data_IF_167571434429
#
_entry.id   IF_167571434429
#
_cell.length_a   1.000
_cell.length_b   1.000
_cell.length_c   1.000
_cell.angle_alpha   90.00
_cell.angle_beta   90.00
_cell.angle_gamma   90.00
#
_symmetry.space_group_name_H-M   'P 1'
#
loop_
_entity.id
_entity.type
_entity.pdbx_description
1 polymer ?
#
# COMPACT_ATOMS: atom_id res chain seq x y z
N UNK A 1 32.73 26.04 -0.05
CA UNK A 1 33.15 27.90 -0.21
C UNK A 1 31.81 27.81 -0.88
N UNK A 2 31.17 29.10 0.11
CA UNK A 2 29.74 29.55 -0.87
C UNK A 2 30.38 30.72 -1.72
N UNK A 3 29.61 30.22 -3.06
CA UNK A 3 29.44 31.34 -4.14
C UNK A 3 28.00 31.99 -4.89
N UNK A 4 28.22 33.14 -4.29
CA UNK A 4 27.27 34.38 -4.98
C UNK A 4 25.43 33.86 -4.61
N UNK A 5 25.10 35.19 -4.22
CA UNK A 5 23.71 34.86 -4.78
C UNK A 5 23.00 35.28 -6.15
N UNK A 6 22.49 34.29 -6.65
CA UNK A 6 21.96 34.28 -7.79
C UNK A 6 21.16 35.31 -8.04
N UNK A 7 21.10 36.20 -9.16
CA UNK A 7 19.99 37.31 -9.01
C UNK A 7 18.56 36.60 -9.19
N UNK A 8 17.37 37.32 -8.76
CA UNK A 8 16.47 36.90 -9.02
C UNK A 8 15.81 36.84 -9.95
N UNK A 9 16.12 37.59 -11.36
CA UNK A 9 15.34 37.66 -12.15
C UNK A 9 16.04 36.45 -13.40
N UNK A 10 17.21 35.70 -12.82
CA UNK A 10 17.83 34.36 -13.85
C UNK A 10 17.02 33.00 -13.08
N UNK A 11 16.70 33.17 -11.90
CA UNK A 11 15.29 31.96 -11.38
C UNK A 11 14.32 32.81 -12.73
N UNK A 12 13.67 33.54 -12.44
CA UNK A 12 12.57 33.95 -13.30
C UNK A 12 12.77 33.89 -14.52
N UNK A 13 14.27 33.99 -15.82
CA UNK A 13 14.08 33.28 -16.77
C UNK A 13 13.57 31.86 -16.60
N UNK A 14 15.16 31.08 -16.12
CA UNK A 14 14.45 29.47 -15.84
C UNK A 14 12.65 29.24 -16.01
N UNK A 15 12.20 29.85 -15.05
CA UNK A 15 10.74 29.26 -14.30
C UNK A 15 10.01 29.55 -15.92
N UNK A 16 10.25 31.19 -16.70
CA UNK A 16 9.28 31.32 -17.77
C UNK A 16 9.77 30.29 -18.84
N UNK A 17 11.18 29.73 -19.14
CA UNK A 17 11.63 29.35 -19.97
C UNK A 17 11.21 27.57 -20.00
N UNK A 18 10.65 27.15 -18.76
CA UNK A 18 10.63 25.68 -18.48
C UNK A 18 9.09 25.70 -18.08
N UNK A 19 8.40 26.82 -18.11
CA UNK A 19 6.68 27.36 -18.47
C UNK A 19 7.00 26.89 -19.84
N UNK A 20 7.53 27.60 -20.74
CA UNK A 20 7.49 27.38 -22.44
C UNK A 20 7.36 25.73 -22.79
N UNK A 21 7.80 25.38 -22.23
CA UNK A 21 8.12 24.01 -22.66
C UNK A 21 6.64 22.71 -22.35
N UNK A 22 6.48 23.76 -21.49
CA UNK A 22 5.05 23.06 -20.26
C UNK A 22 3.62 23.67 -21.14
N UNK A 23 4.01 24.57 -21.16
CA UNK A 23 2.80 25.52 -21.34
C UNK A 23 2.62 26.29 -22.96
N UNK A 24 2.98 24.88 -24.31
CA UNK A 24 3.25 24.86 -25.50
C UNK A 24 1.87 25.55 -26.13
N UNK A 25 0.73 26.16 -25.46
CA UNK A 25 -0.37 26.79 -26.19
C UNK A 25 -1.01 28.10 -24.94
N UNK A 26 0.24 28.94 -24.39
CA UNK A 26 -0.62 30.50 -23.61
C UNK A 26 0.23 31.28 -23.71
N UNK A 27 0.59 31.77 -24.67
CA UNK A 27 0.95 33.63 -24.86
C UNK A 27 0.38 34.08 -23.94
N UNK A 28 -0.33 33.77 -22.55
CA UNK A 28 -0.76 34.07 -21.67
C UNK A 28 0.24 34.80 -20.70
N UNK A 29 1.37 34.31 -20.35
CA UNK A 29 2.74 35.25 -19.67
C UNK A 29 3.15 36.35 -20.62
N UNK A 30 3.17 36.42 -21.91
CA UNK A 30 3.39 37.51 -22.94
C UNK A 30 2.16 38.62 -22.55
N UNK A 31 1.13 38.29 -22.36
CA UNK A 31 -0.21 39.03 -22.31
C UNK A 31 -0.34 39.85 -20.97
N UNK A 32 0.62 39.30 -20.23
CA UNK A 32 0.66 40.52 -18.68
C UNK A 32 1.57 41.42 -18.96
N UNK A 33 0.76 42.92 -18.31
CA UNK A 33 1.52 44.28 -18.06
C UNK A 33 2.87 43.93 -17.33
N UNK A 34 4.08 44.45 -17.65
CA UNK A 34 4.92 44.37 -16.22
C UNK A 34 5.00 44.95 -15.11
N UNK A 35 4.12 45.81 -14.76
CA UNK A 35 3.49 46.34 -13.37
C UNK A 35 2.87 45.36 -12.98
N UNK A 36 1.85 44.62 -13.56
CA UNK A 36 1.09 43.50 -13.12
C UNK A 36 1.97 42.50 -12.43
N UNK A 37 2.74 41.94 -13.17
CA UNK A 37 3.93 40.85 -12.82
C UNK A 37 4.66 41.09 -12.11
N UNK A 38 5.46 42.77 -11.76
CA UNK A 38 6.18 43.51 -10.55
C UNK A 38 5.18 43.17 -9.05
N UNK A 39 3.78 43.44 -9.55
CA UNK A 39 2.63 43.41 -8.22
C UNK A 39 2.52 42.14 -7.86
N UNK A 40 2.54 41.10 -8.57
CA UNK A 40 2.05 39.68 -8.33
C UNK A 40 3.24 38.85 -7.48
N UNK A 41 5.04 39.29 -8.36
CA UNK A 41 6.02 39.15 -7.55
C UNK A 41 6.10 39.18 -5.94
N UNK A 42 5.87 40.20 -5.95
CA UNK A 42 5.62 41.38 -4.59
C UNK A 42 4.47 40.71 -3.87
N UNK A 43 3.92 40.07 -4.30
CA UNK A 43 2.28 39.60 -3.39
C UNK A 43 2.92 37.76 -3.27
N UNK A 44 3.70 37.50 -3.99
CA UNK A 44 4.32 35.98 -4.16
C UNK A 44 5.19 36.02 -2.43
N UNK A 45 6.22 37.09 -2.76
CA UNK A 45 7.23 37.37 -1.56
C UNK A 45 7.02 37.40 -0.68
N UNK A 46 5.61 38.81 -0.44
CA UNK A 46 5.00 38.71 1.25
C UNK A 46 4.01 37.14 1.60
N UNK A 47 3.58 36.86 0.83
CA UNK A 47 3.10 35.60 1.03
C UNK A 47 4.01 34.35 1.49
N UNK A 48 4.96 34.36 0.75
CA UNK A 48 5.68 32.98 0.87
C UNK A 48 6.28 33.57 2.42
N UNK A 49 6.78 34.67 2.55
CA UNK A 49 7.30 35.12 4.05
C UNK A 49 6.16 35.21 5.10
N UNK A 50 4.67 35.31 5.33
CA UNK A 50 3.93 34.72 5.91
C UNK A 50 3.78 33.25 5.94
N UNK A 51 4.00 32.63 5.14
CA UNK A 51 3.18 31.37 5.05
C UNK A 51 4.98 30.94 6.08
N UNK A 52 6.36 31.08 5.39
CA UNK A 52 7.37 30.62 6.17
C UNK A 52 7.85 30.63 7.68
N UNK A 53 6.80 32.09 7.96
CA UNK A 53 7.23 32.20 9.69
C UNK A 53 6.34 31.56 10.21
N UNK A 54 5.69 30.45 9.71
CA UNK A 54 4.33 30.20 10.51
C UNK A 54 4.30 28.55 10.05
N UNK A 55 5.56 27.99 9.25
CA UNK A 55 5.02 26.38 8.86
C UNK A 55 5.71 25.77 10.08
N UNK A 56 5.92 25.73 11.59
CA UNK A 56 6.64 25.41 12.33
C UNK A 56 5.35 25.46 13.06
N UNK A 57 3.99 25.93 12.85
CA UNK A 57 3.00 26.11 13.91
C UNK A 57 2.19 24.85 13.57
N UNK A 58 2.23 24.38 12.60
CA UNK A 58 1.77 23.36 12.03
C UNK A 58 1.51 21.67 12.57
N UNK A 59 0.59 21.84 12.93
CA UNK A 59 0.36 20.61 14.31
C UNK A 59 0.12 19.36 13.80
N UNK A 60 -0.55 19.62 12.75
CA UNK A 60 -2.12 18.78 11.71
C UNK A 60 -0.78 17.74 10.90
N UNK A 61 -1.04 16.59 10.98
CA UNK A 61 -0.57 15.53 9.64
C UNK A 61 -0.47 16.25 8.18
N UNK A 62 0.66 15.98 7.81
CA UNK A 62 0.49 16.75 6.15
C UNK A 62 1.20 15.51 5.28
N UNK A 63 0.33 15.61 3.92
CA UNK A 63 0.37 14.69 2.93
C UNK A 63 1.45 15.62 1.84
N UNK A 64 2.77 15.82 1.83
CA UNK A 64 3.43 16.23 0.72
C UNK A 64 3.47 15.22 -0.41
N UNK A 65 3.26 16.08 -1.76
CA UNK A 65 3.11 15.15 -2.82
C UNK A 65 4.17 16.26 -3.41
N UNK A 66 5.07 15.55 -4.20
CA UNK A 66 6.30 16.35 -4.50
C UNK A 66 6.88 15.12 -5.83
N UNK A 67 6.56 16.49 -7.07
CA UNK A 67 7.33 16.12 -8.48
C UNK A 67 8.69 16.46 -8.53
N UNK A 68 9.27 15.00 -8.81
CA UNK A 68 10.86 15.02 -8.99
C UNK A 68 11.51 15.61 -10.60
N UNK A 69 10.67 15.44 -11.47
CA UNK A 69 11.29 15.71 -12.72
C UNK A 69 10.02 17.11 -13.38
N UNK A 70 9.73 18.03 -11.51
CA UNK A 70 9.66 19.08 -12.16
C UNK A 70 10.30 20.21 -12.55
N UNK A 71 9.57 20.50 -13.75
CA UNK A 71 11.20 21.65 -14.69
C UNK A 71 10.69 22.62 -13.81
N UNK A 72 9.83 23.40 -13.35
CA UNK A 72 8.78 24.54 -13.14
C UNK A 72 9.89 24.91 -11.47
N UNK A 73 9.38 24.10 -11.02
CA UNK A 73 9.73 24.33 -9.55
C UNK A 73 10.52 23.96 -8.65
N UNK A 74 11.39 23.95 -7.70
CA UNK A 74 12.59 22.94 -7.19
C UNK A 74 11.41 21.97 -6.16
N UNK A 75 10.74 21.25 -6.29
CA UNK A 75 9.54 20.54 -5.90
C UNK A 75 10.42 19.38 -4.65
N UNK A 76 11.18 18.57 -5.47
CA UNK A 76 11.66 17.76 -4.62
C UNK A 76 12.80 18.28 -3.47
N UNK A 77 13.26 19.06 -3.43
CA UNK A 77 14.46 20.38 -2.58
C UNK A 77 13.29 20.95 -1.52
N UNK A 78 12.25 21.28 -2.36
CA UNK A 78 11.19 22.12 -1.34
C UNK A 78 10.31 21.12 -0.55
N UNK A 79 10.26 19.96 -0.63
CA UNK A 79 9.36 18.96 -0.12
C UNK A 79 10.43 18.65 1.21
N UNK A 80 12.06 18.19 0.83
CA UNK A 80 12.33 17.75 2.15
C UNK A 80 12.69 18.84 2.93
N UNK A 81 12.99 20.56 2.55
CA UNK A 81 12.68 21.59 3.08
C UNK A 81 11.63 21.59 4.60
N UNK A 82 10.11 21.28 3.90
CA UNK A 82 9.17 21.04 4.16
C UNK A 82 8.88 20.31 5.17
N UNK A 83 9.24 18.81 5.11
CA UNK A 83 9.47 18.14 6.12
C UNK A 83 10.35 18.24 7.66
N UNK A 84 11.43 18.97 7.29
CA UNK A 84 12.01 19.50 8.24
C UNK A 84 11.23 20.51 8.95
N UNK A 85 10.96 21.38 8.59
CA UNK A 85 9.82 22.23 9.58
C UNK A 85 8.70 21.87 9.78
N UNK A 86 8.32 20.67 9.26
CA UNK A 86 6.69 20.17 9.41
C UNK A 86 7.06 18.48 10.10
N UNK A 87 7.31 18.19 11.49
CA UNK A 87 7.71 16.88 11.66
C UNK A 87 6.39 15.84 11.15
N UNK A 88 5.23 15.91 11.20
CA UNK A 88 4.45 15.06 10.68
C UNK A 88 4.13 15.24 9.46
N UNK A 89 4.91 15.65 8.71
CA UNK A 89 4.89 15.20 7.28
C UNK A 89 4.97 13.89 6.27
N UNK A 90 4.19 13.33 5.78
CA UNK A 90 4.75 12.06 4.87
C UNK A 90 4.79 12.63 3.76
N UNK A 91 6.14 12.15 2.49
CA UNK A 91 6.26 12.73 1.20
C UNK A 91 6.37 11.35 0.56
N UNK A 92 5.17 11.73 -0.52
CA UNK A 92 5.50 10.71 -1.53
C UNK A 92 6.27 11.46 -2.65
N UNK A 93 7.20 11.07 -3.41
CA UNK A 93 7.46 11.85 -4.60
C UNK A 93 7.70 10.74 -5.44
N UNK A 94 7.33 11.44 -6.56
CA UNK A 94 7.06 11.34 -7.80
C UNK A 94 7.86 11.84 -9.07
N UNK A 95 9.14 10.16 -9.43
CA UNK A 95 10.29 10.36 -10.13
C UNK A 95 10.06 11.00 -11.23
N UNK A 96 9.03 10.63 -12.47
CA UNK A 96 9.17 10.52 -14.03
C UNK A 96 7.71 11.30 -14.06
N UNK A 97 7.62 12.57 -13.33
CA UNK A 97 6.49 13.44 -13.24
C UNK A 97 6.58 14.94 -13.10
N UNK A 98 6.22 15.56 -14.06
CA UNK A 98 6.15 17.02 -14.33
C UNK A 98 5.59 17.70 -13.46
N UNK A 99 5.54 19.26 -13.59
CA UNK A 99 4.95 20.20 -12.92
C UNK A 99 3.23 20.10 -12.41
N UNK A 100 2.57 19.23 -13.24
CA UNK A 100 1.14 19.39 -13.08
C UNK A 100 0.74 17.54 -12.96
N UNK A 101 1.79 17.63 -11.67
CA UNK A 101 1.59 16.05 -11.43
C UNK A 101 -0.35 15.31 -11.06
N UNK A 102 -1.01 16.60 -10.19
CA UNK A 102 -2.61 16.04 -10.16
C UNK A 102 -2.99 15.92 -11.12
N UNK A 103 -2.88 16.20 -12.45
CA UNK A 103 -3.43 16.07 -14.23
C UNK A 103 -2.58 15.03 -14.81
N UNK A 104 -1.66 14.34 -14.35
CA UNK A 104 -0.66 13.41 -14.89
C UNK A 104 -1.34 11.97 -14.61
N UNK A 105 -1.28 11.10 -15.95
CA UNK A 105 -1.60 10.04 -15.64
C UNK A 105 -1.09 9.01 -14.66
N UNK A 106 -1.35 8.31 -13.81
CA UNK A 106 -0.67 7.41 -13.08
C UNK A 106 -0.96 7.95 -11.77
N UNK A 107 -1.19 9.01 -11.86
CA UNK A 107 -1.50 9.42 -9.92
C UNK A 107 -2.65 9.24 -10.00
N UNK A 108 -2.85 8.63 -8.77
CA UNK A 108 -3.70 8.35 -7.72
C UNK A 108 -4.21 9.06 -6.03
N UNK A 109 -4.42 9.84 -6.29
CA UNK A 109 -4.58 10.72 -5.08
C UNK A 109 -5.20 10.16 -4.17
N UNK A 110 -6.45 9.25 -4.61
CA UNK A 110 -7.29 8.95 -3.63
C UNK A 110 -6.62 7.69 -3.16
N UNK A 111 -5.90 6.48 -3.64
CA UNK A 111 -4.81 5.81 -3.20
C UNK A 111 -3.82 5.80 -2.28
N UNK A 112 -3.29 7.28 -2.67
CA UNK A 112 -2.27 7.23 -1.97
C UNK A 112 -2.40 7.73 -0.55
N UNK A 113 -3.92 8.74 -0.20
CA UNK A 113 -4.58 9.10 1.29
C UNK A 113 -4.77 7.98 1.75
N UNK A 114 -5.23 6.57 1.19
CA UNK A 114 -5.85 5.69 2.02
C UNK A 114 -4.69 4.79 2.40
N UNK A 115 -3.24 4.50 1.29
CA UNK A 115 -2.06 3.84 1.75
C UNK A 115 -1.55 5.41 2.66
N UNK A 116 -1.85 6.39 3.11
CA UNK A 116 -1.01 6.84 4.13
C UNK A 116 -1.63 7.36 5.53
N UNK A 117 -3.11 6.23 5.25
CA UNK A 117 -3.63 6.48 6.56
C UNK A 117 -4.11 7.44 7.28
N UNK A 118 -4.28 8.64 6.52
CA UNK A 118 -4.79 10.20 6.54
C UNK A 118 -6.11 10.10 6.71
N UNK A 119 -6.91 9.76 6.12
CA UNK A 119 -8.29 9.37 5.71
C UNK A 119 -9.15 8.72 7.41
N UNK A 120 -9.68 9.33 8.33
CA UNK A 120 -9.48 8.89 9.56
C UNK A 120 -11.06 9.65 10.09
N UNK A 121 -12.63 8.89 10.68
CA UNK A 121 -13.32 9.70 11.23
C UNK A 121 -13.18 10.07 12.99
N UNK A 122 -12.41 10.08 13.51
CA UNK A 122 -11.45 10.65 14.61
C UNK A 122 -9.96 11.50 14.61
N UNK A 123 -10.09 11.55 15.77
CA UNK A 123 -8.99 12.12 16.20
C UNK A 123 -7.31 11.41 15.80
N UNK A 124 -7.73 10.27 16.04
CA UNK A 124 -6.61 9.05 16.16
C UNK A 124 -7.14 7.99 14.89
N UNK A 125 -6.70 7.77 13.71
CA UNK A 125 -6.54 6.86 12.65
C UNK A 125 -6.76 5.22 13.47
N UNK A 126 -7.97 4.97 13.01
CA UNK A 126 -7.95 3.43 13.26
C UNK A 126 -8.48 2.34 11.87
N UNK A 127 -7.27 1.31 11.99
CA UNK A 127 -7.31 0.69 10.87
C UNK A 127 -8.65 -0.26 10.60
N UNK A 128 -9.38 -0.77 11.11
CA UNK A 128 -10.58 -1.17 11.32
C UNK A 128 -11.87 -0.03 10.62
N UNK A 129 -12.02 0.66 11.43
CA UNK A 129 -13.29 1.48 11.18
C UNK A 129 -13.25 2.44 10.58
N UNK A 130 -11.93 3.02 10.29
CA UNK A 130 -11.57 3.92 9.22
C UNK A 130 -10.95 3.26 7.75
N UNK A 131 -11.16 2.50 7.73
CA UNK A 131 -10.79 1.62 6.32
C UNK A 131 -11.67 1.80 5.17
N UNK A 132 -11.39 2.34 4.03
CA UNK A 132 -11.99 2.57 2.51
C UNK A 132 -12.05 1.35 1.63
N UNK A 133 -12.97 0.75 1.11
CA UNK A 133 -12.74 -0.45 0.61
C UNK A 133 -12.34 -0.32 -0.82
N UNK A 134 -11.65 -0.75 -1.51
CA UNK A 134 -10.91 -0.61 -2.97
C UNK A 134 -12.07 0.33 -4.03
N UNK A 135 -11.43 1.10 -4.79
CA UNK A 135 -12.39 1.62 -5.78
C UNK A 135 -12.22 0.27 -6.78
N UNK A 136 -13.18 1.29 -7.76
CA UNK A 136 -13.47 0.98 -9.35
C UNK A 136 -12.42 0.45 -10.30
N UNK A 137 -11.29 1.69 -9.74
CA UNK A 137 -9.99 2.07 -10.62
C UNK A 137 -8.96 0.79 -9.92
N UNK A 138 -9.12 0.69 -8.54
CA UNK A 138 -7.76 -0.15 -7.89
C UNK A 138 -8.44 -1.56 -8.04
N UNK A 139 -9.42 -1.84 -8.74
CA UNK A 139 -10.13 -3.19 -8.49
C UNK A 139 -9.54 -3.59 -10.00
N UNK A 140 -9.91 -2.67 -10.86
CA UNK A 140 -9.10 -2.79 -12.24
C UNK A 140 -7.68 -3.57 -12.23
N UNK A 141 -7.05 -2.35 -11.57
CA UNK A 141 -5.64 -2.34 -11.46
C UNK A 141 -5.02 -3.80 -11.14
N UNK A 142 -5.58 -3.84 -9.95
CA UNK A 142 -5.52 -5.56 -9.37
C UNK A 142 -6.48 -6.58 -10.15
N UNK A 143 -6.99 -6.45 -11.02
CA UNK A 143 -7.76 -7.60 -11.95
C UNK A 143 -6.69 -8.29 -13.04
N UNK A 144 -6.10 -6.60 -13.46
CA UNK A 144 -5.27 -6.95 -14.48
C UNK A 144 -4.15 -7.46 -14.05
N UNK A 145 -3.28 -7.08 -12.57
CA UNK A 145 -2.14 -7.94 -12.04
C UNK A 145 -2.62 -9.51 -11.93
N UNK A 146 -3.66 -9.89 -11.40
CA UNK A 146 -4.43 -11.10 -11.25
C UNK A 146 -4.40 -12.10 -12.40
N UNK A 147 -4.87 -11.09 -13.70
CA UNK A 147 -5.02 -12.11 -15.08
C UNK A 147 -3.89 -12.60 -15.59
N UNK A 148 -1.93 -11.92 -15.27
CA UNK A 148 -1.09 -12.00 -15.61
C UNK A 148 -0.73 -13.11 -14.87
N UNK A 149 -0.79 -13.03 -13.52
CA UNK A 149 -0.53 -14.39 -12.12
C UNK A 149 -1.47 -14.98 -12.97
N UNK A 150 -2.74 -14.93 -12.90
CA UNK A 150 -3.19 -16.48 -13.25
C UNK A 150 -2.68 -17.32 -14.21
N UNK A 151 -2.59 -16.60 -15.50
CA UNK A 151 -1.94 -17.11 -16.90
C UNK A 151 -0.54 -17.92 -16.47
N UNK A 152 0.18 -17.28 -15.67
CA UNK A 152 1.34 -18.05 -15.04
C UNK A 152 1.51 -19.16 -14.57
N UNK A 153 0.72 -18.54 -13.55
CA UNK A 153 0.61 -19.63 -11.95
C UNK A 153 -0.70 -20.71 -12.16
N UNK A 154 -1.43 -20.41 -13.21
CA UNK A 154 -3.11 -21.36 -12.69
C UNK A 154 -3.61 -21.45 -11.87
N UNK A 155 -3.62 -20.37 -10.73
CA UNK A 155 -3.98 -21.14 -9.14
C UNK A 155 -5.41 -21.74 -9.23
N UNK A 156 -5.67 -22.79 -8.39
CA UNK A 156 -7.15 -23.05 -8.15
C UNK A 156 -7.20 -23.05 -6.57
N UNK A 157 -8.06 -22.21 -6.49
CA UNK A 157 -9.10 -22.03 -5.11
C UNK A 157 -9.45 -22.94 -4.88
N UNK A 158 -9.92 -23.77 -3.30
CA UNK A 158 -11.09 -24.33 -2.85
C UNK A 158 -11.48 -23.86 -1.79
N UNK A 159 -12.78 -24.12 -1.12
CA UNK A 159 -13.24 -23.89 -0.46
C UNK A 159 -14.02 -25.14 0.52
N UNK A 160 -14.48 -24.78 1.84
CA UNK A 160 -15.39 -25.88 2.20
C UNK A 160 -17.24 -25.36 2.17
N UNK A 161 -18.03 -26.61 1.63
CA UNK A 161 -19.31 -26.47 2.73
C UNK A 161 -19.78 -26.94 3.55
N UNK A 162 -20.69 -26.35 3.73
CA UNK A 162 -21.46 -26.57 5.60
C UNK A 162 -21.36 -28.35 5.60
N UNK A 163 -21.39 -29.21 4.79
CA UNK A 163 -21.22 -30.91 4.72
C UNK A 163 -19.91 -30.94 5.01
N UNK A 164 -19.36 -30.12 4.94
CA UNK A 164 -17.43 -30.78 4.48
C UNK A 164 -16.56 -30.58 3.55
N UNK A 165 -17.75 -30.83 2.19
CA UNK A 165 -17.41 -30.80 0.75
C UNK A 165 -16.39 -30.18 0.45
N UNK A 166 -15.21 -30.32 0.10
CA UNK A 166 -15.01 -29.48 -0.95
C UNK A 166 -14.89 -29.49 -2.24
N UNK A 167 -15.23 -27.97 -2.49
CA UNK A 167 -15.32 -27.42 -3.66
C UNK A 167 -14.48 -26.80 -4.16
N UNK A 168 -13.86 -26.11 -6.06
CA UNK A 168 -13.26 -25.59 -6.32
C UNK A 168 -13.97 -24.08 -6.43
N UNK A 169 -13.41 -23.05 -5.95
CA UNK A 169 -14.45 -21.38 -5.99
C UNK A 169 -14.77 -21.44 -4.35
N UNK A 170 -15.46 -20.61 -4.50
CA UNK A 170 -15.68 -19.65 -3.20
C UNK A 170 -17.13 -20.01 -3.06
N UNK A 171 -17.92 -21.25 -3.41
CA UNK A 171 -19.55 -21.82 -3.22
C UNK A 171 -19.34 -22.23 -1.82
N UNK A 172 -18.50 -22.67 -0.85
CA UNK A 172 -18.09 -23.01 0.33
C UNK A 172 -18.22 -22.05 1.25
N UNK A 173 -18.06 -20.34 0.93
CA UNK A 173 -17.96 -19.29 1.61
C UNK A 173 -19.11 -19.07 2.00
N UNK A 174 -19.32 -18.19 2.96
CA UNK A 174 -20.79 -17.24 2.89
C UNK A 174 -21.44 -15.89 2.45
N UNK A 175 -21.77 -15.66 2.30
CA UNK A 175 -22.29 -14.78 1.63
C UNK A 175 -22.51 -13.42 2.51
N UNK A 176 -22.87 -13.72 3.79
CA UNK A 176 -22.63 -12.90 5.00
C UNK A 176 -21.84 -13.17 5.95
N UNK A 177 -21.41 -11.96 6.11
CA UNK A 177 -20.19 -12.18 7.89
C UNK A 177 -20.75 -12.45 8.87
N UNK A 178 -19.69 -12.31 9.73
CA UNK A 178 -18.86 -12.85 10.08
C UNK A 178 -18.04 -14.18 9.51
N UNK A 179 -16.82 -14.17 8.86
CA UNK A 179 -15.84 -15.23 8.13
C UNK A 179 -14.72 -15.49 8.40
N UNK A 180 -14.41 -16.20 9.34
CA UNK A 180 -12.46 -16.91 9.12
C UNK A 180 -12.29 -17.65 8.22
N UNK A 181 -11.43 -17.21 7.33
CA UNK A 181 -11.14 -17.93 5.85
C UNK A 181 -9.85 -18.54 7.00
N UNK A 182 -9.67 -19.88 7.01
CA UNK A 182 -8.44 -20.67 7.60
C UNK A 182 -7.59 -21.70 6.59
N UNK A 183 -6.19 -21.19 6.15
CA UNK A 183 -5.93 -22.42 4.79
C UNK A 183 -4.73 -22.09 5.01
N UNK A 184 -4.06 -22.17 3.63
CA UNK A 184 -2.39 -22.65 3.27
C UNK A 184 -1.80 -21.16 2.59
N UNK A 185 -0.78 -20.91 3.74
CA UNK A 185 -0.27 -19.49 3.02
C UNK A 185 0.67 -20.16 1.94
N UNK A 186 0.71 -19.55 0.45
CA UNK A 186 1.59 -19.70 -0.62
C UNK A 186 2.68 -18.75 -0.13
N UNK A 187 3.94 -18.74 -1.18
CA UNK A 187 5.36 -18.59 -0.92
C UNK A 187 5.16 -16.86 -0.81
N UNK A 188 5.57 -16.47 -0.21
CA UNK A 188 5.40 -14.77 0.04
C UNK A 188 4.44 -14.22 -0.15
N UNK A 189 3.15 -15.05 0.15
CA UNK A 189 1.90 -14.13 0.03
C UNK A 189 1.43 -14.15 -1.16
N UNK A 190 1.91 -14.75 -2.43
CA UNK A 190 1.54 -14.27 -3.90
C UNK A 190 0.23 -14.43 -4.05
N UNK A 191 -0.39 -15.37 -3.40
CA UNK A 191 -1.78 -15.85 -3.70
C UNK A 191 -2.69 -14.85 -3.48
N UNK A 192 -2.03 -13.99 -2.63
CA UNK A 192 -3.29 -12.77 -2.01
C UNK A 192 -3.61 -11.62 -2.99
N UNK A 193 -3.21 -11.55 -4.26
CA UNK A 193 -3.57 -10.97 -5.34
C UNK A 193 -4.84 -11.84 -6.02
N UNK A 194 -4.61 -12.68 -6.37
CA UNK A 194 -5.23 -14.01 -6.52
C UNK A 194 -6.75 -13.72 -5.91
N UNK A 195 -6.50 -13.99 -4.68
CA UNK A 195 -7.86 -14.28 -3.43
C UNK A 195 -8.53 -12.79 -3.76
N UNK A 196 -7.80 -11.71 -3.24
CA UNK A 196 -8.52 -10.39 -3.37
C UNK A 196 -9.33 -10.23 -4.71
N UNK A 197 -9.40 -10.73 -5.78
CA UNK A 197 -9.46 -10.38 -6.79
C UNK A 197 -10.96 -11.51 -6.93
N UNK A 198 -10.74 -12.46 -6.71
CA UNK A 198 -11.95 -13.86 -6.69
C UNK A 198 -13.13 -13.29 -5.78
N UNK A 199 -12.85 -13.14 -4.74
CA UNK A 199 -13.43 -12.56 -3.35
C UNK A 199 -14.42 -11.41 -4.41
N UNK A 200 -13.55 -9.95 -4.73
CA UNK A 200 -13.93 -8.94 -4.95
C UNK A 200 -14.94 -9.64 -6.08
N UNK A 201 -14.71 -10.11 -7.25
CA UNK A 201 -15.57 -11.03 -8.66
C UNK A 201 -16.83 -11.71 -8.56
N UNK A 202 -16.83 -12.09 -7.18
CA UNK A 202 -17.83 -13.20 -7.27
C UNK A 202 -18.44 -13.20 -5.52
N UNK A 203 -18.13 -12.31 -4.58
CA UNK A 203 -18.62 -12.12 -3.60
C UNK A 203 -19.15 -10.66 -2.96
N UNK A 204 -18.36 -9.83 -3.72
CA UNK A 204 -17.82 -8.46 -3.56
C UNK A 204 -18.08 -7.83 -1.98
N UNK A 205 -16.98 -9.22 -1.57
CA UNK A 205 -16.54 -8.45 -0.23
C UNK A 205 -14.80 -8.25 -0.08
N UNK A 206 -14.26 -7.44 0.61
CA UNK A 206 -12.94 -7.52 0.74
C UNK A 206 -12.38 -8.38 1.80
N UNK A 207 -11.68 -9.09 1.82
CA UNK A 207 -10.97 -9.95 2.52
C UNK A 207 -10.07 -9.18 3.67
N UNK A 208 -10.31 -9.14 4.78
CA UNK A 208 -9.40 -8.36 6.03
C UNK A 208 -8.23 -9.42 6.01
N UNK A 209 -6.73 -9.09 5.43
CA UNK A 209 -5.69 -10.15 5.64
C UNK A 209 -5.41 -9.60 7.15
N UNK A 210 -4.92 -10.88 7.68
CA UNK A 210 -4.12 -10.54 9.33
C UNK A 210 -2.46 -11.06 8.96
N UNK A 211 -1.35 -9.81 8.90
CA UNK A 211 0.06 -10.14 8.88
C UNK A 211 0.95 -9.77 10.09
N UNK A 212 2.11 -9.58 9.84
CA UNK A 212 2.97 -10.03 10.63
C UNK A 212 3.45 -8.16 11.07
N UNK A 213 3.55 -7.62 12.24
CA UNK A 213 3.20 -5.72 12.48
C UNK A 213 4.76 -5.11 11.66
N UNK A 214 5.76 -5.62 11.63
CA UNK A 214 6.65 -5.52 10.57
C UNK A 214 6.28 -5.17 8.87
N UNK A 215 4.77 -5.96 8.20
CA UNK A 215 4.85 -5.55 7.11
C UNK A 215 4.20 -4.31 7.34
N UNK A 216 3.42 -3.44 8.75
CA UNK A 216 2.86 -2.32 8.33
C UNK A 216 4.12 -0.80 8.90
N UNK A 217 5.16 -0.34 8.50
CA UNK A 217 6.40 0.23 8.79
C UNK A 217 5.51 1.67 8.41
N UNK A 218 6.24 2.48 9.59
CA UNK A 218 5.82 3.92 9.56
C UNK A 218 6.33 4.39 8.26
N UNK A 219 5.78 4.67 7.14
CA UNK A 219 6.91 5.59 6.34
C UNK A 219 6.14 6.79 6.37
N UNK A 220 7.40 7.44 6.48
CA UNK A 220 7.32 9.17 6.51
C UNK A 220 7.67 9.74 4.94
N UNK A 221 8.54 8.86 4.18
CA UNK A 221 9.07 8.87 2.63
C UNK A 221 8.48 7.82 1.89
N UNK A 222 7.87 7.62 0.57
CA UNK A 222 7.82 6.99 -0.58
C UNK A 222 7.67 7.52 -1.72
N UNK A 223 8.15 6.55 -2.25
CA UNK A 223 8.65 7.22 -3.98
C UNK A 223 7.51 6.29 -4.87
N UNK A 224 7.01 6.93 -5.53
CA UNK A 224 5.53 6.89 -6.63
C UNK A 224 5.96 5.87 -7.45
N UNK A 225 7.17 4.90 -7.76
CA UNK A 225 7.39 4.17 -8.96
C UNK A 225 6.90 2.39 -8.40
N UNK A 226 6.24 2.61 -7.40
CA UNK A 226 5.24 1.13 -7.01
C UNK A 226 4.68 1.89 -5.99
N UNK A 227 3.05 1.32 -6.22
CA UNK A 227 2.76 1.01 -4.43
C UNK A 227 3.55 -0.38 -4.77
N UNK A 228 4.30 -0.46 -3.58
CA UNK A 228 5.31 -1.80 -2.84
C UNK A 228 4.22 -2.53 -2.30
N UNK A 229 4.50 -3.69 -2.26
CA UNK A 229 3.83 -4.99 -1.08
C UNK A 229 3.32 -4.73 0.37
N UNK A 230 3.85 -3.57 0.58
CA UNK A 230 2.93 -2.75 2.27
C UNK A 230 2.04 -2.30 1.41
N UNK A 231 2.01 -1.04 0.45
CA UNK A 231 1.22 -0.54 0.35
C UNK A 231 -0.19 -1.03 -0.28
N UNK A 232 -0.12 -2.27 -1.09
CA UNK A 232 -0.86 -3.24 -1.22
C UNK A 232 -1.77 -4.16 0.00
N UNK A 233 -0.93 -4.39 0.97
CA UNK A 233 -1.35 -4.65 2.32
C UNK A 233 -2.79 -3.48 2.78
N UNK A 234 -2.24 -2.07 2.79
CA UNK A 234 -2.75 -1.28 3.19
C UNK A 234 -4.16 -0.97 2.61
N UNK A 235 -3.90 -0.68 1.34
CA UNK A 235 -4.84 -1.02 0.98
C UNK A 235 -5.98 -1.68 1.13
N UNK A 236 -5.70 -3.28 0.69
CA UNK A 236 -6.61 -4.43 0.67
C UNK A 236 -7.16 -4.36 1.89
N UNK A 237 -7.39 -3.45 3.19
CA UNK A 237 -7.52 -3.45 4.51
C UNK A 237 -6.60 -4.25 5.46
N UNK A 238 -5.43 -4.98 5.54
CA UNK A 238 -4.76 -5.78 5.72
C UNK A 238 -4.52 -4.99 7.21
N UNK A 239 -4.59 -5.71 8.70
CA UNK A 239 -4.44 -5.74 10.06
C UNK A 239 -2.95 -6.25 10.25
N UNK A 240 -2.50 -5.65 11.47
CA UNK A 240 -1.28 -6.00 11.50
C UNK A 240 -2.11 -7.54 13.08
N UNK A 241 -1.19 -8.72 13.49
CA UNK A 241 -1.21 -9.70 13.90
C UNK A 241 -1.20 -9.31 15.72
N UNK A 242 -3.06 -8.90 16.49
CA UNK A 242 -3.18 -8.87 17.44
C UNK A 242 -4.53 -9.46 17.73
N UNK A 243 -4.68 -9.83 18.79
CA UNK A 243 -6.01 -10.27 18.92
C UNK A 243 -7.11 -9.03 18.85
N UNK A 244 -6.81 -7.78 19.51
CA UNK A 244 -7.45 -6.68 19.37
C UNK A 244 -8.21 -6.28 17.56
N UNK A 245 -7.63 -6.64 16.73
CA UNK A 245 -7.71 -6.16 15.69
C UNK A 245 -8.82 -7.52 15.12
N UNK A 246 -7.95 -8.76 15.44
CA UNK A 246 -9.14 -10.16 14.81
C UNK A 246 -10.16 -9.47 15.94
N UNK A 247 -10.49 -9.68 16.65
CA UNK A 247 -11.69 -9.44 17.49
C UNK A 247 -12.77 -8.29 16.78
N UNK A 248 -11.89 -7.10 16.72
CA UNK A 248 -12.51 -5.88 15.71
C UNK A 248 -13.34 -6.38 14.47
N UNK A 249 -12.22 -6.62 13.64
CA UNK A 249 -12.61 -7.37 12.74
C UNK A 249 -14.08 -8.12 12.30
N UNK A 250 -13.91 -9.27 12.89
CA UNK A 250 -15.08 -10.13 13.33
C UNK A 250 -16.13 -9.81 13.83
N UNK A 251 -16.15 -8.72 15.05
CA UNK A 251 -17.07 -7.89 15.30
C UNK A 251 -17.72 -7.25 15.10
N UNK A 252 -17.27 -6.47 13.61
CA UNK A 252 -17.55 -5.85 12.57
C UNK A 252 -18.14 -6.22 11.36
N UNK A 253 -18.31 -7.85 11.71
CA UNK A 253 -19.01 -8.72 10.53
C UNK A 253 -18.24 -8.70 9.05
N UNK A 254 -17.21 -8.73 9.19
CA UNK A 254 -16.17 -8.70 8.18
C UNK A 254 -15.42 -9.97 7.53
N UNK A 255 -14.88 -10.32 6.79
CA UNK A 255 -14.29 -11.74 5.82
C UNK A 255 -12.59 -11.39 6.34
N UNK A 256 -12.24 -12.02 7.59
CA UNK A 256 -10.95 -12.20 8.06
C UNK A 256 -10.22 -13.26 7.38
N UNK A 257 -9.01 -13.33 7.38
CA UNK A 257 -8.35 -14.02 6.24
C UNK A 257 -6.94 -14.73 7.51
N UNK A 258 -6.68 -15.55 7.95
CA UNK A 258 -5.98 -15.99 8.82
C UNK A 258 -5.00 -17.51 8.06
N UNK A 259 -3.74 -17.03 8.49
CA UNK A 259 -2.81 -18.82 8.03
C UNK A 259 -2.64 -18.93 9.28
N UNK A 260 -2.62 -20.12 9.72
CA UNK A 260 -2.27 -20.67 11.25
C UNK A 260 -0.63 -20.93 11.98
N UNK A 261 -0.08 -20.92 11.12
CA UNK A 261 1.64 -20.58 10.81
C UNK A 261 2.05 -19.44 10.34
N UNK A 262 1.24 -18.21 10.03
CA UNK A 262 1.75 -17.15 9.65
C UNK A 262 2.67 -16.55 8.90
N UNK A 263 4.18 -16.11 8.86
CA UNK A 263 5.11 -15.41 8.60
C UNK A 263 5.59 -17.19 8.22
N UNK A 264 5.76 -18.19 8.77
CA UNK A 264 6.23 -19.51 8.84
C UNK A 264 5.74 -20.68 7.55
N UNK A 265 4.60 -20.16 7.22
CA UNK A 265 3.99 -20.94 6.38
C UNK A 265 4.19 -19.81 5.06
N UNK A 266 4.40 -18.16 5.24
CA UNK A 266 4.59 -17.70 4.28
C UNK A 266 5.92 -17.57 3.75
N UNK A 267 7.14 -18.04 4.83
CA UNK A 267 8.32 -18.51 4.26
C UNK A 267 8.91 -20.08 4.07
N UNK A 268 8.01 -21.02 3.60
CA UNK A 268 7.83 -22.00 3.94
C UNK A 268 9.15 -22.69 3.01
N UNK A 269 9.59 -23.46 3.31
CA UNK A 269 11.08 -24.55 2.67
C UNK A 269 10.48 -25.19 1.82
N UNK A 270 11.50 -25.55 0.79
CA UNK A 270 11.51 -26.94 -0.30
C UNK A 270 10.30 -28.42 0.93
N UNK A 271 9.53 -28.73 0.23
CA UNK A 271 9.02 -30.24 0.72
C UNK A 271 8.38 -29.48 1.70
N UNK A 272 7.84 -28.36 2.13
CA UNK A 272 6.77 -27.57 3.07
C UNK A 272 5.44 -26.89 2.36
N UNK A 273 5.53 -27.45 0.93
CA UNK A 273 4.69 -26.54 0.15
C UNK A 273 2.93 -27.47 0.93
N UNK A 274 2.13 -25.89 0.87
CA UNK A 274 0.90 -26.61 1.34
C UNK A 274 0.41 -26.63 2.61
N UNK A 275 1.55 -27.20 3.40
CA UNK A 275 1.89 -27.45 5.09
C UNK A 275 1.03 -26.45 5.57
N UNK A 276 0.36 -26.91 6.58
CA UNK A 276 -0.24 -25.77 7.68
C UNK A 276 0.20 -26.11 8.59
N UNK A 277 0.65 -24.81 9.78
CA UNK A 277 1.56 -25.31 11.08
C UNK A 277 1.06 -24.97 11.88
N UNK A 278 -0.25 -26.02 12.84
CA UNK A 278 -1.08 -25.13 13.52
C UNK A 278 -0.08 -24.90 14.60
N UNK A 279 -0.43 -23.41 15.26
CA UNK A 279 0.20 -23.21 16.63
C UNK A 279 -0.45 -23.96 18.24
N UNK A 280 0.88 -24.15 19.17
CA UNK A 280 -0.38 -24.41 20.05
C UNK A 280 -0.95 -24.54 21.37
N UNK A 281 -1.38 -23.00 20.51
CA UNK A 281 -2.36 -22.57 21.24
C UNK A 281 -3.29 -21.68 19.91
N UNK A 282 -4.55 -22.36 20.08
CA UNK A 282 -5.71 -21.91 19.01
C UNK A 282 -6.80 -21.09 19.20
N UNK A 283 -6.52 -19.94 19.97
CA UNK A 283 -7.34 -18.81 20.41
C UNK A 283 -8.07 -18.39 19.58
N UNK A 284 -7.62 -18.05 18.04
CA UNK A 284 -8.61 -17.87 17.31
C UNK A 284 -10.03 -18.58 16.77
N UNK A 285 -10.21 -19.81 17.65
CA UNK A 285 -11.34 -20.60 17.10
C UNK A 285 -12.18 -20.02 18.30
N UNK A 286 -11.37 -19.63 19.85
CA UNK A 286 -12.80 -18.66 21.03
C UNK A 286 -12.63 -17.65 20.60
N UNK A 287 -11.86 -17.19 19.70
CA UNK A 287 -12.18 -15.60 19.03
C UNK A 287 -13.35 -16.01 18.25
N UNK A 288 -13.65 -16.71 17.15
CA UNK A 288 -14.41 -16.74 16.21
C UNK A 288 -15.84 -17.42 16.58
N UNK A 289 -15.80 -18.42 17.59
CA UNK A 289 -16.91 -18.45 18.46
C UNK A 289 -17.75 -17.74 19.50
N UNK A 290 -16.79 -16.82 20.18
CA UNK A 290 -17.23 -15.53 20.64
C UNK A 290 -17.78 -14.51 19.66
N UNK A 291 -17.52 -14.48 18.67
CA UNK A 291 -17.72 -13.60 17.94
C UNK A 291 -19.08 -14.23 16.70
N UNK A 292 -19.39 -15.23 16.91
CA UNK A 292 -20.43 -16.32 16.01
C UNK A 292 -20.01 -16.13 14.80
N UNK A 293 -18.61 -16.39 14.64
CA UNK A 293 -17.76 -16.16 13.21
C UNK A 293 -18.04 -17.70 12.48
N UNK A 294 -18.46 -17.60 11.34
CA UNK A 294 -18.15 -19.15 10.65
C UNK A 294 -16.55 -19.04 9.97
N UNK A 295 -16.12 -20.38 10.70
CA UNK A 295 -14.81 -20.52 10.27
C UNK A 295 -14.98 -21.33 8.88
N UNK A 296 -14.32 -21.13 7.71
CA UNK A 296 -14.16 -21.59 6.40
C UNK A 296 -12.60 -22.49 5.89
N UNK A 297 -12.73 -23.67 6.51
CA UNK A 297 -11.74 -23.80 5.90
C UNK A 297 -11.48 -23.89 4.07
N UNK A 298 -10.26 -23.32 3.71
CA UNK A 298 -9.94 -22.81 2.29
C UNK A 298 -8.23 -22.94 1.61
N UNK A 299 -8.11 -23.38 0.35
CA UNK A 299 -7.34 -24.11 0.23
C UNK A 299 -6.83 -23.40 -1.16
N UNK A 300 -5.55 -22.94 -1.83
CA UNK A 300 -4.84 -22.49 -2.63
C UNK A 300 -3.42 -22.95 -3.22
N UNK A 301 -3.78 -23.80 -4.59
CA UNK A 301 -2.68 -24.58 -4.74
C UNK A 301 -2.25 -24.29 -6.77
N UNK A 302 -0.78 -24.52 -6.91
CA UNK A 302 -0.53 -24.00 -8.16
C UNK A 302 0.39 -23.05 -8.07
N UNK A 303 0.89 -21.81 -7.32
CA UNK A 303 1.95 -21.23 -7.47
C UNK A 303 2.92 -21.63 -6.90
N UNK A 304 3.30 -22.82 -5.52
CA UNK A 304 4.27 -22.70 -4.86
C UNK A 304 5.08 -24.21 -5.85
N UNK A 305 3.88 -24.91 -6.89
CA UNK A 305 4.19 -25.81 -7.64
C UNK A 305 4.91 -25.49 -9.06
N UNK A 306 5.09 -23.98 -9.36
CA UNK A 306 5.68 -23.38 -10.29
C UNK A 306 6.51 -22.95 -10.28
N UNK A 307 7.05 -22.63 -9.07
CA UNK A 307 7.99 -21.33 -8.20
C UNK A 307 8.94 -22.35 -8.22
N UNK A 308 8.66 -23.91 -7.33
CA UNK A 308 9.36 -24.87 -7.20
C UNK A 308 10.06 -25.16 -9.50
N UNK A 309 9.32 -25.13 -9.86
CA UNK A 309 9.36 -25.51 -11.56
C UNK A 309 10.61 -24.30 -11.97
N UNK A 310 10.36 -22.59 -11.59
CA UNK A 310 10.64 -21.90 -13.10
C UNK A 310 11.76 -20.83 -11.48
N UNK A 311 11.72 -20.71 -10.73
CA UNK A 311 12.20 -19.73 -9.81
C UNK A 311 13.17 -20.34 -8.73
N UNK A 312 14.36 -20.46 -8.82
CA UNK A 312 15.03 -20.49 -7.81
C UNK A 312 15.07 -19.66 -6.46
N UNK A 313 15.32 -19.63 -5.54
CA UNK A 313 15.00 -18.36 -4.45
C UNK A 313 16.09 -17.23 -4.41
N UNK A 314 17.19 -17.10 -5.86
CA UNK A 314 18.10 -16.28 -6.23
C UNK A 314 17.16 -15.47 -7.49
N UNK A 315 16.55 -16.44 -8.61
CA UNK A 315 15.46 -15.64 -9.27
C UNK A 315 14.03 -15.18 -8.75
N UNK A 316 13.80 -15.01 -7.51
CA UNK A 316 12.61 -14.11 -6.87
C UNK A 316 13.15 -13.20 -6.45
N UNK A 317 14.72 -13.64 -5.69
CA UNK A 317 15.60 -12.41 -5.40
C UNK A 317 16.19 -11.41 -6.42
N UNK A 318 16.01 -11.22 -7.46
CA UNK A 318 16.53 -10.83 -8.40
C UNK A 318 15.28 -10.25 -9.40
N UNK A 319 13.82 -10.46 -9.21
CA UNK A 319 13.08 -9.60 -9.41
C UNK A 319 12.76 -8.57 -8.86
N UNK A 320 11.97 -7.30 -9.47
CA UNK A 320 11.52 -6.04 -8.69
C UNK A 320 11.19 -6.22 -7.54
N UNK A 321 9.89 -7.18 -7.11
CA UNK A 321 8.54 -7.24 -6.44
C UNK A 321 9.84 -8.42 -5.30
N UNK A 322 10.70 -9.14 -5.78
CA UNK A 322 11.01 -10.10 -5.07
C UNK A 322 12.10 -9.66 -4.45
N UNK A 323 12.66 -8.37 -4.49
CA UNK A 323 13.63 -7.32 -3.86
C UNK A 323 13.62 -6.88 -2.87
N UNK A 324 12.06 -6.26 -2.95
CA UNK A 324 11.34 -5.32 -1.86
C UNK A 324 10.79 -6.21 -0.71
N UNK A 325 10.30 -7.41 -1.01
CA UNK A 325 10.01 -8.50 -0.26
C UNK A 325 10.66 -9.16 0.24
N UNK A 326 12.22 -9.38 -0.61
CA UNK A 326 13.59 -10.23 0.15
C UNK A 326 14.15 -8.92 1.09
N UNK A 327 13.96 -8.13 0.58
CA UNK A 327 14.70 -6.78 1.79
C UNK A 327 13.83 -6.48 2.91
N UNK A 328 12.21 -7.09 2.81
CA UNK A 328 11.56 -6.50 3.80
C UNK A 328 11.77 -7.97 4.78
N UNK A 329 12.25 -9.09 4.46
CA UNK A 329 12.28 -10.39 5.05
C UNK A 329 13.50 -10.53 5.36
N UNK A 330 14.43 -9.97 4.48
CA UNK A 330 15.98 -10.20 5.32
C UNK A 330 16.62 -9.49 6.37
N UNK A 331 16.04 -8.48 6.68
CA UNK A 331 16.24 -7.19 7.76
C UNK A 331 15.63 -8.59 9.07
N UNK A 332 15.04 -9.67 9.17
CA UNK A 332 14.12 -10.51 9.90
C UNK A 332 14.17 -12.24 9.35
N UNK A 333 15.44 -12.45 8.97
CA UNK A 333 16.15 -14.05 8.46
C UNK A 333 15.82 -14.70 9.66
N UNK A 334 16.18 -13.70 10.77
CA UNK A 334 16.25 -14.31 12.53
C UNK A 334 14.56 -14.74 12.54
N UNK A 335 13.76 -14.07 12.30
CA UNK A 335 12.48 -15.15 12.57
C UNK A 335 12.18 -16.75 12.21
N UNK A 336 12.62 -17.21 11.68
CA UNK A 336 12.91 -18.48 11.15
C UNK A 336 12.74 -19.18 12.77
N UNK A 337 13.84 -18.86 13.64
CA UNK A 337 14.46 -19.46 14.28
C UNK A 337 13.58 -19.12 15.89
N UNK A 338 12.70 -18.13 15.68
CA UNK A 338 11.81 -17.78 16.85
C UNK A 338 10.94 -18.86 17.08
N UNK A 339 11.35 -19.93 17.80
CA UNK A 339 10.40 -21.18 17.83
C UNK A 339 8.93 -20.81 18.38
N UNK A 340 8.33 -19.50 18.96
CA UNK A 340 7.67 -18.92 20.02
C UNK A 340 6.70 -17.65 19.51
N UNK A 341 6.68 -17.08 18.40
CA UNK A 341 6.11 -15.97 18.04
C UNK A 341 5.20 -15.52 17.27
N UNK A 342 4.17 -17.18 16.70
CA UNK A 342 2.99 -17.23 16.75
C UNK A 342 2.25 -17.18 17.51
N UNK A 343 2.21 -16.28 17.89
CA UNK A 343 0.77 -16.12 19.47
C UNK A 343 -0.24 -16.07 19.30
N UNK A 344 -1.09 -17.09 18.44
CA UNK A 344 -2.21 -17.21 18.41
C UNK A 344 -2.94 -17.80 20.49
#
# INVERSE_FOLDING_TARGET
>A
RMQSGKHPLEALIRLTNNMSSSLKHTNVLDKLPEDTLQWKMKLMKRAAQYANCRLQSVTAEVLLLASCDDNLLPSKSEAYRLQNKIPKSKIFFFEKHGHSLLLEHGVHVSSIIKCAGLYRHSRRYHRVFDYIPPSTTELKEVDKASIDLLFRTCPAMFSTLEDGTVVRGLAGVPEDGPVLLVGNHMLLGIELISLAAEFMRHKKVVVRGIAHPLLFPKKTKTWSEGHDFFDFLNLWGGVPMTYKYIYELLAAGEFVLLYPGGYREALHCKGEEHRIFWPEQTEFVRMAAQCNATIVPFGVVGEDDIVNLLCTFDGIRSAPFGKEIMRAYSKHLNLRDAKHEVIF
#
